data_IF_065672818917
#
_entry.id   IF_065672818917
#
_cell.length_a   1.000
_cell.length_b   1.000
_cell.length_c   1.000
_cell.angle_alpha   90.00
_cell.angle_beta   90.00
_cell.angle_gamma   90.00
#
_symmetry.space_group_name_H-M   'P 1'
#
loop_
_entity.id
_entity.type
_entity.pdbx_description
1 polymer ?
#
# COMPACT_ATOMS: atom_id res chain seq x y z
N UNK A 1 -29.16 43.56 13.74
CA UNK A 1 -27.97 43.45 14.39
C UNK A 1 -27.69 41.87 14.46
N UNK A 2 -28.62 41.04 14.08
CA UNK A 2 -27.58 39.64 14.12
C UNK A 2 -26.93 39.49 12.57
N UNK A 3 -27.06 39.85 11.42
CA UNK A 3 -26.67 39.66 10.09
C UNK A 3 -25.36 40.55 9.96
N UNK A 4 -25.05 41.48 10.60
CA UNK A 4 -24.03 42.08 10.80
C UNK A 4 -22.46 41.30 11.86
N UNK A 5 -23.21 40.79 13.09
CA UNK A 5 -22.00 39.91 13.30
C UNK A 5 -21.90 38.65 12.63
N UNK A 6 -22.95 38.19 12.37
CA UNK A 6 -22.61 37.14 11.36
C UNK A 6 -21.48 36.82 10.27
N UNK A 7 -21.58 38.12 9.26
CA UNK A 7 -20.81 38.88 8.42
C UNK A 7 -19.27 38.79 9.24
N UNK A 8 -19.29 39.58 10.11
CA UNK A 8 -17.81 39.76 10.86
C UNK A 8 -17.32 38.81 10.65
N UNK A 9 -17.74 37.82 11.35
CA UNK A 9 -17.37 36.17 12.16
C UNK A 9 -16.89 35.50 11.24
N UNK A 10 -17.90 35.88 9.90
CA UNK A 10 -16.92 35.29 8.50
C UNK A 10 -16.06 35.87 7.78
N UNK A 11 -15.66 36.64 7.84
CA UNK A 11 -14.64 37.73 7.48
C UNK A 11 -13.83 37.60 8.32
N UNK A 12 -13.46 37.47 9.89
CA UNK A 12 -12.53 36.87 10.54
C UNK A 12 -12.22 35.34 10.11
N UNK A 13 -13.02 34.40 9.69
CA UNK A 13 -12.88 32.87 9.56
C UNK A 13 -11.94 33.16 8.05
N UNK A 14 -12.20 34.01 7.17
CA UNK A 14 -11.35 33.97 6.12
C UNK A 14 -10.05 34.98 6.14
N UNK A 15 -9.83 35.29 6.99
CA UNK A 15 -8.49 36.38 7.79
C UNK A 15 -7.33 35.09 8.30
N UNK A 16 -8.23 34.10 8.89
CA UNK A 16 -7.44 32.92 9.34
C UNK A 16 -6.90 32.05 8.35
N UNK A 17 -7.71 31.91 6.92
CA UNK A 17 -7.85 31.08 5.99
C UNK A 17 -6.47 31.67 5.45
N UNK A 18 -6.30 32.94 5.17
CA UNK A 18 -5.38 34.39 4.70
C UNK A 18 -3.99 33.96 5.34
N UNK A 19 -4.61 33.77 6.25
CA UNK A 19 -2.61 33.47 7.49
C UNK A 19 -2.43 32.04 6.91
N UNK A 20 -3.22 31.34 7.22
CA UNK A 20 -2.44 29.80 7.16
C UNK A 20 -1.80 29.40 5.54
N UNK A 21 -2.46 30.57 4.52
CA UNK A 21 -1.74 30.68 3.39
C UNK A 21 -0.91 31.06 3.04
N UNK A 22 -0.20 32.19 4.41
CA UNK A 22 0.48 32.86 4.12
C UNK A 22 0.56 34.15 3.62
N UNK A 23 -0.85 34.62 3.82
CA UNK A 23 -1.08 35.95 3.27
C UNK A 23 -1.82 36.64 4.66
N UNK A 24 -0.29 37.83 4.72
CA UNK A 24 -0.50 39.03 5.93
C UNK A 24 -1.17 40.19 5.32
N UNK A 25 -1.45 40.94 6.67
CA UNK A 25 -2.09 42.15 6.26
C UNK A 25 -3.27 42.66 5.46
N UNK A 26 -4.08 41.45 5.44
CA UNK A 26 -5.51 42.04 4.95
C UNK A 26 -6.20 42.79 6.42
N UNK A 27 -6.57 43.67 5.64
CA UNK A 27 -7.20 45.16 6.84
C UNK A 27 -8.51 43.99 7.53
N UNK A 28 -8.57 44.11 8.48
CA UNK A 28 -9.74 43.47 9.64
C UNK A 28 -11.06 44.83 9.48
N UNK A 29 -10.72 46.01 9.38
CA UNK A 29 -11.72 46.52 8.59
C UNK A 29 -12.00 47.17 7.90
N UNK A 30 -12.98 47.60 7.31
CA UNK A 30 -13.94 48.01 6.20
C UNK A 30 -13.93 46.79 4.65
N UNK A 31 -15.00 46.40 4.45
CA UNK A 31 -15.01 45.74 3.35
C UNK A 31 -14.17 46.77 2.07
N UNK A 32 -13.56 45.79 1.56
CA UNK A 32 -13.04 46.95 0.36
C UNK A 32 -13.60 46.45 -1.40
N UNK A 33 -14.22 46.78 -1.58
CA UNK A 33 -14.78 47.11 -2.88
C UNK A 33 -14.02 46.74 -3.74
N UNK A 34 -14.74 46.04 -4.98
CA UNK A 34 -13.93 46.02 -6.24
C UNK A 34 -12.67 47.33 -6.82
N UNK A 35 -13.09 48.55 -6.51
CA UNK A 35 -12.27 50.22 -6.62
C UNK A 35 -11.32 49.94 -5.64
N UNK A 36 -11.17 49.40 -4.40
CA UNK A 36 -10.07 49.18 -3.39
C UNK A 36 -8.67 48.25 -4.34
N UNK A 37 -7.95 49.10 -4.16
CA UNK A 37 -5.99 48.63 -5.29
C UNK A 37 -5.83 47.39 -4.29
N UNK A 38 -6.28 47.73 -2.73
CA UNK A 38 -5.39 46.17 -1.83
C UNK A 38 -6.34 44.93 -2.07
N UNK A 39 -7.87 44.93 -2.55
CA UNK A 39 -9.01 44.21 -2.97
C UNK A 39 -8.56 43.45 -4.35
N UNK A 40 -8.00 44.27 -5.26
CA UNK A 40 -7.56 43.92 -5.71
C UNK A 40 -5.92 43.34 -6.37
N UNK A 41 -5.73 43.97 -5.54
CA UNK A 41 -3.66 42.88 -5.44
C UNK A 41 -3.97 41.49 -4.64
N UNK A 42 -4.63 41.74 -3.93
CA UNK A 42 -4.93 40.20 -2.74
C UNK A 42 -6.00 39.42 -4.08
N UNK A 43 -6.75 39.86 -4.82
CA UNK A 43 -7.18 38.62 -5.81
C UNK A 43 -6.74 38.45 -6.63
N UNK A 44 -5.30 39.15 -7.19
CA UNK A 44 -4.09 39.26 -8.19
C UNK A 44 -3.22 38.11 -7.55
N UNK A 45 -2.93 37.80 -6.46
CA UNK A 45 -1.55 37.63 -5.88
C UNK A 45 -2.50 35.87 -5.70
N UNK A 46 -3.81 35.74 -5.47
CA UNK A 46 -4.39 34.25 -5.23
C UNK A 46 -4.25 33.61 -6.67
N UNK A 47 -5.01 34.40 -7.46
CA UNK A 47 -5.12 33.76 -8.94
C UNK A 47 -3.57 34.06 -9.44
N UNK A 48 -2.40 34.43 -9.55
CA UNK A 48 -1.12 34.39 -9.80
C UNK A 48 -0.41 33.25 -9.03
N UNK A 49 -0.66 32.79 -8.06
CA UNK A 49 -0.26 31.51 -7.32
C UNK A 49 -1.31 30.53 -8.15
N UNK A 50 -2.73 30.59 -8.39
CA UNK A 50 -3.02 29.57 -8.64
C UNK A 50 -2.67 29.20 -9.89
N UNK A 51 -2.41 30.20 -10.99
CA UNK A 51 -1.80 30.07 -12.22
C UNK A 51 -0.48 29.30 -12.14
N UNK A 52 0.48 29.68 -10.95
CA UNK A 52 2.13 28.79 -11.26
C UNK A 52 1.68 27.57 -10.90
N UNK A 53 0.35 27.34 -10.11
CA UNK A 53 0.61 26.04 -9.88
C UNK A 53 -0.19 24.56 -11.18
N UNK A 54 -0.88 25.35 -11.75
CA UNK A 54 -1.74 25.10 -12.61
C UNK A 54 -0.60 25.04 -13.90
N UNK A 55 0.38 26.09 -13.74
CA UNK A 55 1.24 25.35 -15.21
C UNK A 55 2.05 24.47 -14.96
N UNK A 56 2.24 24.20 -13.74
CA UNK A 56 3.43 22.94 -13.26
C UNK A 56 2.61 21.94 -13.20
N UNK A 57 1.16 21.81 -13.46
CA UNK A 57 0.74 20.48 -13.60
C UNK A 57 0.40 20.24 -14.89
N UNK A 58 0.51 21.47 -16.14
CA UNK A 58 0.14 21.15 -17.51
C UNK A 58 1.58 21.74 -18.29
N UNK A 59 2.11 20.58 -18.59
CA UNK A 59 3.63 21.37 -19.19
C UNK A 59 2.89 21.80 -20.89
N UNK A 60 1.98 21.92 -21.42
CA UNK A 60 1.27 22.52 -22.87
C UNK A 60 0.23 23.35 -22.34
N UNK A 61 0.06 24.37 -21.95
CA UNK A 61 -1.22 25.20 -23.39
C UNK A 61 -1.15 26.89 -22.90
N UNK A 62 -0.87 27.73 -24.06
CA UNK A 62 -0.73 28.99 -23.70
C UNK A 62 -1.60 29.74 -22.54
N UNK A 63 -1.63 30.42 -21.40
CA UNK A 63 -1.42 31.99 -21.26
C UNK A 63 -2.66 32.09 -20.28
N UNK A 64 -2.85 31.79 -19.04
CA UNK A 64 -3.84 32.72 -18.20
C UNK A 64 -3.26 33.82 -18.05
N UNK A 65 -4.13 35.15 -19.01
CA UNK A 65 -3.64 36.15 -18.44
C UNK A 65 -3.90 36.58 -17.10
N UNK A 66 -2.99 36.98 -16.44
CA UNK A 66 -2.83 37.53 -15.27
C UNK A 66 -3.65 39.01 -14.47
N UNK A 67 -4.54 38.41 -13.53
CA UNK A 67 -5.24 39.50 -13.40
C UNK A 67 -4.62 40.98 -12.76
N UNK A 68 -5.06 42.24 -13.10
CA UNK A 68 -4.55 43.59 -13.04
C UNK A 68 -4.34 43.53 -12.04
N UNK A 69 -3.43 44.29 -11.03
CA UNK A 69 -3.73 45.11 -9.80
C UNK A 69 -3.10 46.62 -10.09
N UNK A 70 -3.61 47.06 -11.34
CA UNK A 70 -3.29 48.49 -11.68
C UNK A 70 -4.09 49.32 -10.77
N UNK A 71 -4.02 50.74 -10.70
CA UNK A 71 -4.31 51.98 -9.84
C UNK A 71 -4.67 53.10 -11.17
N UNK A 72 -4.86 52.54 -12.23
CA UNK A 72 -4.52 53.78 -13.65
C UNK A 72 -6.36 53.79 -13.22
N UNK A 73 -6.72 54.62 -14.37
CA UNK A 73 -8.11 55.14 -14.67
C UNK A 73 -8.88 54.07 -15.73
N UNK A 74 -9.58 53.30 -15.22
CA UNK A 74 -9.92 52.37 -16.40
C UNK A 74 -9.59 50.87 -15.56
N UNK A 75 -8.65 50.74 -14.48
CA UNK A 75 -8.12 49.63 -13.83
C UNK A 75 -9.66 48.57 -12.89
N UNK A 76 -10.46 48.92 -12.57
CA UNK A 76 -11.38 48.27 -11.90
C UNK A 76 -12.42 47.34 -13.41
N UNK A 77 -12.54 48.32 -14.59
CA UNK A 77 -13.10 47.64 -15.50
C UNK A 77 -12.55 46.52 -16.09
N UNK A 78 -11.21 46.64 -16.02
CA UNK A 78 -10.03 45.59 -16.57
C UNK A 78 -9.75 44.33 -15.47
N UNK A 79 -10.10 44.97 -14.57
CA UNK A 79 -10.18 43.68 -13.23
C UNK A 79 -11.15 42.70 -13.47
N UNK A 80 -12.42 43.16 -13.20
CA UNK A 80 -14.13 42.88 -13.74
C UNK A 80 -13.73 42.06 -14.89
N UNK A 81 -13.28 42.64 -16.09
CA UNK A 81 -13.21 41.68 -17.26
C UNK A 81 -12.58 40.28 -17.36
N UNK A 82 -11.10 40.47 -16.72
CA UNK A 82 -10.33 39.30 -16.04
C UNK A 82 -10.92 38.39 -15.53
N UNK A 83 -11.44 38.66 -14.07
CA UNK A 83 -12.01 38.31 -12.68
C UNK A 83 -12.93 37.36 -13.39
N UNK A 84 -13.93 37.72 -14.10
CA UNK A 84 -15.15 36.80 -15.01
C UNK A 84 -14.49 35.74 -16.07
N UNK A 85 -12.94 35.73 -16.53
CA UNK A 85 -12.23 35.01 -17.61
C UNK A 85 -12.13 34.23 -16.37
N UNK A 86 -11.54 34.46 -14.92
CA UNK A 86 -10.48 33.42 -13.97
C UNK A 86 -11.66 32.05 -13.71
N UNK A 87 -13.18 32.87 -13.00
CA UNK A 87 -13.87 32.34 -12.24
C UNK A 87 -14.32 31.47 -13.61
N UNK A 88 -14.52 31.89 -14.97
CA UNK A 88 -15.05 30.64 -15.65
C UNK A 88 -14.03 29.64 -15.86
N UNK A 89 -13.16 29.78 -16.07
CA UNK A 89 -11.44 28.53 -15.89
C UNK A 89 -11.62 27.54 -14.38
N UNK A 90 -11.72 28.91 -13.54
CA UNK A 90 -11.84 27.85 -12.44
C UNK A 90 -13.27 27.03 -11.83
N UNK A 91 -14.04 27.18 -12.95
CA UNK A 91 -15.61 26.62 -12.67
C UNK A 91 -16.40 27.17 -11.80
N UNK A 92 -16.28 28.44 -11.47
CA UNK A 92 -17.02 28.99 -10.31
C UNK A 92 -18.46 28.81 -10.23
N UNK A 93 -18.80 28.22 -8.88
CA UNK A 93 -20.46 27.83 -8.67
C UNK A 93 -21.20 28.97 -8.36
N UNK A 94 -20.37 29.98 -8.14
CA UNK A 94 -21.12 31.36 -7.91
C UNK A 94 -22.06 32.22 -9.81
N UNK A 95 -23.46 31.74 -9.90
CA UNK A 95 -23.59 32.29 -11.01
C UNK A 95 -24.09 33.91 -11.51
N UNK A 96 -23.46 34.39 -9.96
CA UNK A 96 -23.98 36.03 -10.05
C UNK A 96 -22.68 36.55 -10.14
N UNK A 97 -21.69 35.85 -9.88
CA UNK A 97 -19.98 36.63 -10.04
C UNK A 97 -19.97 35.84 -11.55
N UNK A 98 -19.87 34.83 -12.15
CA UNK A 98 -19.59 34.28 -13.24
C UNK A 98 -20.78 35.00 -14.47
N UNK A 99 -21.83 35.88 -14.08
CA UNK A 99 -22.74 36.49 -14.78
C UNK A 99 -21.96 37.59 -15.33
N UNK A 100 -22.73 38.33 -16.41
CA UNK A 100 -22.78 39.67 -17.19
C UNK A 100 -22.38 40.84 -16.13
N UNK A 101 -22.84 40.70 -14.96
CA UNK A 101 -23.49 41.92 -14.60
C UNK A 101 -22.38 41.58 -13.00
N UNK A 102 -21.16 41.07 -13.21
CA UNK A 102 -20.05 40.79 -12.11
C UNK A 102 -19.63 42.30 -11.48
N UNK A 103 -19.68 43.57 -12.00
CA UNK A 103 -19.53 44.49 -10.91
C UNK A 103 -20.66 44.74 -10.54
N UNK A 104 -21.63 44.73 -10.97
CA UNK A 104 -23.10 44.76 -9.50
C UNK A 104 -22.88 43.74 -8.44
N UNK A 105 -22.62 42.62 -8.92
CA UNK A 105 -23.11 41.74 -7.96
C UNK A 105 -21.28 41.76 -6.91
N UNK A 106 -20.27 42.12 -6.88
CA UNK A 106 -19.64 42.41 -6.48
C UNK A 106 -19.60 43.83 -5.01
N UNK A 107 -20.50 44.24 -5.46
CA UNK A 107 -21.01 45.87 -4.69
C UNK A 107 -22.06 45.25 -3.70
N UNK A 108 -22.68 44.03 -3.66
CA UNK A 108 -23.74 43.30 -3.06
C UNK A 108 -22.86 42.57 -1.79
N UNK A 109 -23.35 42.79 -0.09
CA UNK A 109 -22.77 42.64 0.83
C UNK A 109 -22.70 41.10 0.98
N UNK A 110 -21.66 40.35 1.14
CA UNK A 110 -21.08 38.82 1.08
C UNK A 110 -20.64 38.35 -0.35
N UNK A 111 -20.80 38.78 -1.42
CA UNK A 111 -20.74 38.63 -3.04
C UNK A 111 -18.69 38.77 -2.75
N UNK A 112 -18.88 39.25 -1.99
CA UNK A 112 -16.81 39.43 -1.86
C UNK A 112 -15.99 38.50 -1.47
N UNK A 113 -16.32 38.07 -0.48
CA UNK A 113 -16.73 37.30 0.83
C UNK A 113 -16.43 35.64 0.07
N UNK A 114 -17.43 35.63 -0.91
CA UNK A 114 -17.77 34.35 -1.45
C UNK A 114 -16.61 33.96 -2.12
N UNK A 115 -15.98 35.48 -3.31
CA UNK A 115 -15.24 35.51 -4.23
C UNK A 115 -13.73 35.18 -3.08
N UNK A 116 -13.51 36.06 -2.09
CA UNK A 116 -12.37 34.76 -1.70
C UNK A 116 -12.25 34.01 -1.12
N UNK A 117 -13.64 33.68 -0.25
CA UNK A 117 -13.49 31.69 0.34
C UNK A 117 -13.14 31.00 -1.16
N UNK A 118 -13.40 31.61 -2.48
CA UNK A 118 -13.82 30.51 -3.33
C UNK A 118 -12.11 30.15 -3.66
N UNK A 119 -11.24 31.58 -4.05
CA UNK A 119 -10.02 31.65 -4.52
C UNK A 119 -9.39 30.96 -3.45
N UNK A 120 -9.33 31.29 -1.99
CA UNK A 120 -8.59 30.19 -0.86
C UNK A 120 -9.12 28.85 -0.68
N UNK A 121 -10.16 28.51 -1.24
CA UNK A 121 -10.34 26.88 -1.07
C UNK A 121 -10.16 26.36 -2.60
N UNK A 122 -9.64 26.92 -3.72
CA UNK A 122 -9.62 26.65 -5.04
C UNK A 122 -7.52 26.39 -4.68
N UNK A 123 -6.81 27.51 -4.33
CA UNK A 123 -5.44 27.51 -3.59
C UNK A 123 -5.18 26.60 -2.86
N UNK A 124 -6.11 26.36 -1.97
CA UNK A 124 -5.63 25.25 -0.75
C UNK A 124 -5.87 23.86 -1.33
N UNK A 125 -6.92 23.72 -2.63
CA UNK A 125 -6.92 22.36 -3.10
C UNK A 125 -5.27 22.06 -4.19
N UNK A 126 -5.25 23.51 -4.96
CA UNK A 126 -4.04 23.21 -5.56
C UNK A 126 -2.90 22.78 -4.66
N UNK A 127 -2.92 23.49 -3.75
CA UNK A 127 -1.52 23.59 -2.95
C UNK A 127 -1.55 21.68 -2.11
N UNK A 128 -3.08 21.37 -2.20
CA UNK A 128 -2.68 20.08 -1.27
C UNK A 128 -2.32 19.00 -2.52
N UNK A 129 -3.20 19.59 -3.29
CA UNK A 129 -2.46 18.32 -4.74
C UNK A 129 -1.35 18.42 -5.41
N UNK A 130 -0.44 19.84 -5.09
CA UNK A 130 1.46 19.65 -5.28
C UNK A 130 1.88 19.50 -4.09
N UNK A 131 1.16 19.30 -2.56
CA UNK A 131 1.96 17.88 -1.63
C UNK A 131 1.25 17.06 -1.57
N UNK A 132 0.84 16.04 -2.28
CA UNK A 132 0.35 14.99 -2.36
C UNK A 132 1.67 13.84 -2.93
N UNK A 133 2.35 14.91 -3.73
CA UNK A 133 3.65 13.94 -4.35
C UNK A 133 4.98 13.88 -3.59
N UNK A 134 4.74 14.43 -2.47
CA UNK A 134 6.06 14.67 -1.26
C UNK A 134 5.91 14.15 -0.43
N UNK A 135 4.86 13.79 0.38
CA UNK A 135 4.34 13.42 1.72
C UNK A 135 5.02 11.97 1.79
N UNK A 136 4.85 10.81 0.65
CA UNK A 136 5.52 9.48 1.08
C UNK A 136 6.90 9.54 0.54
N UNK A 137 8.00 9.26 1.03
CA UNK A 137 9.42 9.21 1.05
C UNK A 137 10.09 8.27 1.29
N UNK A 138 9.00 6.99 1.83
CA UNK A 138 9.05 5.80 2.57
C UNK A 138 8.56 5.07 1.50
N UNK A 139 9.36 4.51 0.48
CA UNK A 139 8.61 3.39 -1.17
C UNK A 139 8.96 3.85 -2.26
N UNK A 140 10.50 4.38 -2.23
CA UNK A 140 11.16 4.36 -4.04
C UNK A 140 10.87 2.59 -4.36
N UNK A 141 10.24 2.34 -5.68
CA UNK A 141 10.97 2.41 -6.57
C UNK A 141 10.32 2.53 -7.70
N UNK A 142 11.38 3.52 -8.34
CA UNK A 142 11.63 3.61 -10.03
C UNK A 142 10.82 3.22 -10.87
N UNK A 143 10.20 4.66 -11.10
CA UNK A 143 9.70 4.90 -12.84
C UNK A 143 8.02 5.39 -12.70
N UNK A 144 6.97 6.81 -12.66
CA UNK A 144 6.74 7.57 -13.54
C UNK A 144 5.30 6.99 -13.96
N UNK A 145 4.53 7.51 -13.60
CA UNK A 145 2.93 7.67 -14.18
C UNK A 145 2.08 6.40 -14.15
N UNK A 146 1.88 5.92 -12.86
CA UNK A 146 1.06 4.51 -12.58
C UNK A 146 0.06 4.72 -12.04
N UNK A 147 -0.05 5.69 -10.96
CA UNK A 147 -0.73 5.95 -9.83
C UNK A 147 -2.14 6.86 -10.95
N UNK A 148 -3.45 6.16 -11.19
CA UNK A 148 -4.35 6.51 -11.53
C UNK A 148 -5.14 6.94 -10.60
N UNK A 149 -5.85 7.88 -9.98
CA UNK A 149 -7.14 8.37 -9.27
C UNK A 149 -8.38 6.94 -9.11
N UNK A 150 -8.88 6.64 -7.60
CA UNK A 150 -9.89 5.80 -8.02
C UNK A 150 -9.17 4.82 -6.34
N UNK A 151 -9.32 4.94 -5.34
CA UNK A 151 -9.25 3.56 -4.34
C UNK A 151 -11.00 3.09 -4.20
N UNK A 152 -10.84 2.32 -5.80
CA UNK A 152 -11.95 1.04 -5.35
C UNK A 152 -10.91 -0.03 -5.21
N UNK A 153 -10.58 -0.72 -3.96
CA UNK A 153 -10.14 -2.05 -4.33
C UNK A 153 -9.26 -2.46 -5.58
N UNK A 154 -8.21 -2.05 -5.40
CA UNK A 154 -8.09 -2.87 -7.09
C UNK A 154 -7.29 -3.85 -7.13
N UNK A 155 -8.47 -4.49 -7.72
CA UNK A 155 -8.67 -5.92 -7.98
C UNK A 155 -7.23 -6.55 -7.91
N UNK A 156 -7.03 -7.53 -7.01
CA UNK A 156 -5.26 -7.62 -7.22
C UNK A 156 -4.77 -8.34 -8.32
N UNK A 157 -5.46 -8.86 -9.61
CA UNK A 157 -5.42 -9.10 -10.69
C UNK A 157 -4.65 -8.16 -11.64
N UNK A 158 -5.38 -6.63 -10.97
CA UNK A 158 -4.87 -5.42 -12.29
C UNK A 158 -3.36 -4.58 -11.44
N UNK A 159 -3.21 -5.14 -10.22
CA UNK A 159 -1.58 -4.72 -9.28
C UNK A 159 -1.08 -5.84 -10.12
N UNK A 160 -1.38 -7.45 -10.04
CA UNK A 160 -0.08 -7.76 -10.53
C UNK A 160 -0.27 -8.52 -11.93
N UNK A 161 -0.96 -7.75 -12.62
CA UNK A 161 -0.70 -7.00 -14.22
C UNK A 161 0.02 -5.90 -14.42
N UNK A 162 -0.17 -5.03 -13.52
CA UNK A 162 0.63 -3.69 -13.69
C UNK A 162 2.10 -4.11 -13.00
N UNK A 163 2.58 -4.93 -12.37
CA UNK A 163 3.86 -5.55 -11.83
C UNK A 163 4.69 -6.06 -12.63
N UNK A 164 3.79 -7.17 -13.66
CA UNK A 164 4.09 -7.78 -14.63
C UNK A 164 4.51 -6.86 -15.57
N UNK A 165 3.59 -6.43 -15.88
CA UNK A 165 4.15 -5.22 -16.85
C UNK A 165 5.51 -4.16 -16.66
N UNK A 166 5.77 -4.02 -15.81
CA UNK A 166 7.09 -3.04 -14.94
C UNK A 166 8.27 -4.08 -14.96
N UNK A 167 8.09 -5.34 -14.58
CA UNK A 167 8.78 -6.05 -14.50
C UNK A 167 8.95 -6.57 -16.49
N UNK A 168 8.52 -6.46 -17.20
CA UNK A 168 8.70 -6.33 -18.21
C UNK A 168 8.94 -5.25 -19.21
N UNK A 169 9.80 -4.42 -18.42
CA UNK A 169 9.50 -3.30 -19.15
C UNK A 169 8.64 -2.32 -20.40
N UNK A 170 7.59 -3.11 -19.98
CA UNK A 170 6.26 -2.92 -20.60
C UNK A 170 5.57 -1.45 -20.92
N UNK A 171 4.75 -0.47 -21.38
CA UNK A 171 4.25 0.67 -21.21
C UNK A 171 2.82 0.24 -20.60
N UNK A 172 1.79 1.18 -20.41
CA UNK A 172 0.70 1.07 -20.11
C UNK A 172 -0.13 0.75 -20.79
N UNK A 173 -1.14 -0.26 -21.04
CA UNK A 173 -1.81 -0.14 -22.48
C UNK A 173 -3.00 0.68 -22.33
N UNK A 174 -3.48 1.25 -23.38
CA UNK A 174 -4.32 2.37 -23.85
C UNK A 174 -5.52 1.83 -23.10
N UNK A 175 -6.72 2.90 -22.32
CA UNK A 175 -7.85 2.42 -22.02
C UNK A 175 -8.26 1.60 -23.08
N UNK A 176 -9.15 0.37 -22.97
CA UNK A 176 -10.05 -0.41 -24.39
C UNK A 176 -9.16 -1.34 -24.78
N UNK A 177 -7.19 -1.27 -24.66
CA UNK A 177 -7.12 -2.23 -25.41
C UNK A 177 -7.74 -3.37 -25.00
N UNK A 178 -7.91 -4.70 -25.93
CA UNK A 178 -8.36 -5.78 -25.73
C UNK A 178 -7.48 -6.79 -25.15
N UNK A 179 -7.96 -7.75 -23.88
CA UNK A 179 -6.90 -8.62 -23.60
C UNK A 179 -6.33 -9.80 -24.23
N UNK A 180 -6.80 -9.82 -25.17
CA UNK A 180 -5.99 -10.72 -26.36
C UNK A 180 -4.75 -10.27 -26.74
N UNK A 181 -4.51 -8.94 -26.96
CA UNK A 181 -4.11 -8.26 -27.63
C UNK A 181 -2.16 -7.85 -26.12
N UNK A 182 -3.00 -7.68 -25.41
CA UNK A 182 -2.55 -7.87 -24.07
C UNK A 182 -1.28 -9.00 -23.95
N UNK A 183 -2.15 -9.77 -23.56
CA UNK A 183 -1.59 -11.69 -23.53
C UNK A 183 -0.35 -11.27 -24.72
N UNK A 184 -0.64 -10.89 -25.99
CA UNK A 184 0.19 -11.63 -27.52
C UNK A 184 1.39 -10.73 -26.89
N UNK A 185 1.34 -9.17 -26.34
CA UNK A 185 2.85 -8.58 -26.02
C UNK A 185 3.16 -9.08 -24.78
N UNK A 186 2.27 -9.32 -24.00
CA UNK A 186 3.05 -9.95 -22.48
C UNK A 186 4.13 -11.14 -23.32
N UNK A 187 3.28 -11.88 -24.07
CA UNK A 187 3.49 -13.54 -24.17
C UNK A 187 5.02 -13.11 -25.44
N UNK A 188 4.96 -12.00 -26.20
CA UNK A 188 6.16 -11.72 -26.93
C UNK A 188 7.63 -11.35 -26.58
N UNK A 189 7.15 -10.58 -25.50
CA UNK A 189 8.18 -10.17 -24.36
C UNK A 189 9.01 -10.86 -23.74
N UNK A 190 8.20 -12.19 -22.69
CA UNK A 190 8.68 -12.67 -21.88
C UNK A 190 9.45 -14.02 -23.17
N UNK A 191 8.66 -13.94 -24.57
CA UNK A 191 9.77 -15.33 -25.42
C UNK A 191 11.00 -14.27 -25.73
N UNK A 192 11.11 -13.27 -25.75
CA UNK A 192 12.89 -12.72 -26.35
C UNK A 192 13.49 -12.39 -24.91
N UNK A 193 13.08 -12.64 -23.52
CA UNK A 193 13.75 -12.75 -22.79
C UNK A 193 14.08 -14.32 -22.11
N UNK A 194 13.28 -14.98 -22.60
CA UNK A 194 13.67 -16.32 -21.96
C UNK A 194 15.29 -16.37 -22.31
N UNK A 195 15.77 -16.52 -23.40
CA UNK A 195 17.15 -17.16 -23.86
C UNK A 195 17.73 -16.32 -23.16
N UNK A 196 17.75 -15.01 -22.76
CA UNK A 196 18.62 -14.42 -21.82
C UNK A 196 18.62 -15.12 -20.51
N UNK A 197 17.84 -15.80 -20.21
CA UNK A 197 18.18 -16.38 -18.66
C UNK A 197 18.78 -17.77 -18.52
N UNK A 198 19.64 -18.27 -17.62
CA UNK A 198 19.98 -19.62 -16.97
C UNK A 198 19.43 -20.56 -17.58
N UNK A 199 19.95 -21.87 -18.40
CA UNK A 199 19.33 -23.15 -18.80
C UNK A 199 18.41 -23.51 -17.64
N UNK A 200 17.03 -23.94 -17.92
CA UNK A 200 16.23 -24.58 -17.00
C UNK A 200 16.04 -23.57 -16.02
N UNK A 201 16.58 -22.12 -15.67
CA UNK A 201 15.47 -21.12 -14.99
C UNK A 201 14.32 -21.34 -14.86
N UNK A 202 13.97 -20.63 -15.63
CA UNK A 202 11.65 -20.91 -16.09
C UNK A 202 10.83 -22.20 -16.16
N UNK A 203 11.83 -23.53 -15.90
CA UNK A 203 11.25 -24.98 -15.98
C UNK A 203 9.89 -24.82 -15.42
N UNK A 204 9.20 -25.42 -15.62
CA UNK A 204 7.83 -25.37 -15.45
C UNK A 204 7.53 -26.68 -14.38
N UNK A 205 7.11 -26.91 -13.33
CA UNK A 205 7.18 -28.01 -12.70
C UNK A 205 5.88 -28.65 -13.16
N UNK A 206 4.74 -28.39 -13.89
CA UNK A 206 3.59 -29.06 -14.69
C UNK A 206 3.94 -28.99 -16.19
N UNK A 207 4.74 -29.92 -17.00
CA UNK A 207 5.18 -29.96 -18.21
C UNK A 207 4.54 -30.51 -19.04
N UNK A 208 3.35 -31.57 -18.67
CA UNK A 208 2.56 -32.02 -19.49
C UNK A 208 0.97 -31.48 -20.18
N UNK A 209 0.92 -31.19 -20.98
CA UNK A 209 -0.48 -30.16 -22.07
C UNK A 209 -1.69 -31.07 -21.62
N UNK A 210 -2.36 -30.13 -20.52
CA UNK A 210 -3.86 -30.51 -20.11
C UNK A 210 -4.94 -30.14 -21.20
N UNK A 211 -5.41 -31.57 -21.67
CA UNK A 211 -6.88 -31.83 -22.01
C UNK A 211 -7.90 -31.22 -21.69
N UNK A 212 -9.45 -30.96 -22.32
CA UNK A 212 -10.22 -30.68 -21.47
C UNK A 212 -10.65 -31.85 -20.11
N UNK A 213 -10.72 -33.04 -20.57
CA UNK A 213 -10.73 -34.19 -19.01
C UNK A 213 -9.36 -33.96 -18.20
N UNK A 214 -8.41 -33.40 -18.75
CA UNK A 214 -7.48 -33.52 -17.52
C UNK A 214 -7.50 -31.85 -17.16
N UNK A 215 -7.97 -31.33 -17.52
CA UNK A 215 -8.55 -29.78 -16.79
C UNK A 215 -9.53 -30.04 -15.66
N UNK A 216 -10.77 -30.50 -15.76
CA UNK A 216 -11.57 -31.18 -14.81
C UNK A 216 -11.42 -31.90 -13.72
N UNK A 217 -10.51 -32.83 -14.61
CA UNK A 217 -9.86 -33.97 -12.69
C UNK A 217 -9.24 -33.18 -12.37
N UNK A 218 -7.88 -31.95 -12.94
CA UNK A 218 -7.10 -31.49 -11.96
C UNK A 218 -8.19 -30.03 -10.82
N UNK A 219 -9.23 -29.73 -11.78
CA UNK A 219 -10.00 -28.72 -11.16
C UNK A 219 -10.65 -29.56 -9.84
N UNK A 220 -11.33 -30.67 -10.30
CA UNK A 220 -11.97 -31.65 -9.03
C UNK A 220 -10.68 -31.70 -7.95
N UNK A 221 -9.36 -31.83 -8.26
CA UNK A 221 -8.65 -32.33 -7.18
C UNK A 221 -7.99 -31.26 -6.43
N UNK A 222 -8.34 -30.07 -7.25
CA UNK A 222 -7.85 -28.55 -6.54
C UNK A 222 -8.86 -28.54 -5.64
N UNK A 223 -9.93 -28.76 -5.51
CA UNK A 223 -11.17 -28.40 -5.28
C UNK A 223 -11.09 -29.83 -3.29
N UNK A 224 -10.53 -30.83 -4.28
CA UNK A 224 -10.87 -31.62 -2.74
C UNK A 224 -9.23 -31.63 -1.75
N UNK A 225 -8.57 -31.28 -2.50
CA UNK A 225 -7.59 -30.43 -1.99
C UNK A 225 -7.71 -29.40 -1.05
N UNK A 226 -8.07 -28.28 -1.40
CA UNK A 226 -8.79 -27.06 -0.72
C UNK A 226 -9.40 -27.67 0.60
N UNK A 227 -10.41 -28.29 0.48
CA UNK A 227 -11.54 -28.72 1.43
C UNK A 227 -10.90 -29.18 2.42
N UNK A 228 -9.79 -30.47 2.52
CA UNK A 228 -9.22 -31.14 3.14
C UNK A 228 -7.92 -30.00 3.80
N UNK A 229 -7.31 -29.38 3.55
CA UNK A 229 -6.13 -28.13 3.70
C UNK A 229 -6.97 -27.29 4.97
N UNK A 230 -8.03 -26.72 3.87
CA UNK A 230 -9.25 -25.69 4.79
C UNK A 230 -9.50 -26.26 6.63
N UNK A 231 -9.76 -27.78 6.21
CA UNK A 231 -10.29 -28.53 7.55
C UNK A 231 -9.39 -28.63 8.45
N UNK A 232 -7.54 -28.95 7.93
CA UNK A 232 -6.54 -29.52 8.49
C UNK A 232 -6.06 -28.00 9.31
N UNK A 233 -6.58 -26.69 8.19
CA UNK A 233 -6.08 -25.66 9.16
C UNK A 233 -7.06 -24.89 10.32
N UNK A 234 -8.30 -25.12 9.67
CA UNK A 234 -9.19 -25.25 11.05
C UNK A 234 -8.55 -25.78 12.50
N UNK A 235 -8.33 -26.99 12.14
CA UNK A 235 -7.92 -27.86 13.31
C UNK A 235 -6.72 -26.92 13.89
N UNK A 236 -5.82 -26.92 13.32
CA UNK A 236 -4.44 -26.16 13.69
C UNK A 236 -4.71 -24.70 14.21
N UNK A 237 -5.30 -23.82 13.67
CA UNK A 237 -5.98 -22.93 14.50
C UNK A 237 -6.66 -22.46 15.63
N UNK A 238 -7.71 -23.86 15.73
CA UNK A 238 -8.22 -24.07 16.92
C UNK A 238 -6.96 -24.70 17.98
N UNK A 239 -6.12 -25.11 17.83
CA UNK A 239 -4.96 -25.95 18.02
C UNK A 239 -4.45 -24.76 19.27
N UNK A 240 -4.34 -23.78 17.84
CA UNK A 240 -3.22 -22.24 18.40
C UNK A 240 -4.08 -21.71 19.88
N UNK A 241 -5.82 -21.50 19.19
CA UNK A 241 -6.78 -20.72 20.38
C UNK A 241 -6.16 -21.92 21.53
N UNK A 242 -6.40 -22.86 21.42
CA UNK A 242 -6.65 -24.01 23.20
C UNK A 242 -5.56 -23.31 23.45
N UNK A 243 -4.14 -23.66 22.91
CA UNK A 243 -2.43 -23.62 23.76
C UNK A 243 -2.25 -22.47 23.93
N UNK A 244 -2.75 -20.99 23.37
CA UNK A 244 -2.75 -19.75 23.51
C UNK A 244 -3.51 -19.66 25.39
N UNK A 245 -4.76 -20.10 25.10
CA UNK A 245 -5.77 -20.27 26.27
C UNK A 245 -5.13 -20.55 27.15
N UNK A 246 -4.82 -21.86 27.41
CA UNK A 246 -3.72 -22.60 28.36
C UNK A 246 -2.68 -22.14 28.78
N UNK A 247 -1.89 -21.24 28.56
CA UNK A 247 -0.90 -20.57 28.95
C UNK A 247 -1.46 -19.25 30.27
N UNK A 248 -2.73 -19.55 30.05
CA UNK A 248 -3.53 -18.61 31.21
C UNK A 248 -3.66 -19.23 32.22
N UNK A 249 -3.58 -20.95 32.47
CA UNK A 249 -3.50 -21.54 33.88
C UNK A 249 -2.82 -21.24 35.10
N UNK A 250 -1.67 -20.57 34.89
CA UNK A 250 -0.43 -20.17 35.52
C UNK A 250 -0.83 -18.45 36.23
N UNK A 251 -0.68 -18.65 37.80
CA UNK A 251 -1.05 -17.25 38.41
C UNK A 251 -0.08 -16.08 37.46
N UNK A 252 1.32 -16.86 37.04
CA UNK A 252 2.56 -16.18 36.79
C UNK A 252 2.14 -15.54 35.61
N UNK A 253 1.61 -16.10 34.72
CA UNK A 253 0.90 -15.88 33.27
C UNK A 253 -0.25 -15.38 33.21
N UNK A 254 -1.08 -15.42 33.97
CA UNK A 254 -2.39 -14.71 33.95
C UNK A 254 -1.82 -13.11 33.88
N UNK A 255 -0.77 -12.87 35.15
CA UNK A 255 -0.54 -11.63 35.22
C UNK A 255 -0.30 -11.09 34.04
N UNK A 256 0.23 -11.65 33.07
CA UNK A 256 1.02 -11.16 31.30
C UNK A 256 0.31 -11.37 30.87
N UNK A 257 -0.86 -11.48 30.98
CA UNK A 257 -2.42 -12.42 29.68
C UNK A 257 -2.31 -11.11 28.64
N UNK A 258 -2.78 -9.88 29.04
CA UNK A 258 -2.90 -8.76 28.64
C UNK A 258 -2.08 -8.55 27.56
N UNK A 259 -0.88 -8.64 27.88
CA UNK A 259 0.40 -8.23 27.43
C UNK A 259 0.54 -9.46 26.07
N UNK A 260 0.29 -10.68 26.19
CA UNK A 260 0.43 -11.79 25.42
C UNK A 260 -0.99 -11.82 24.40
N UNK A 261 -2.24 -11.48 24.75
CA UNK A 261 -2.90 -11.10 23.95
C UNK A 261 -2.85 -10.26 22.87
N UNK A 262 -2.76 -9.35 23.39
CA UNK A 262 -1.99 -7.81 22.36
C UNK A 262 -1.30 -8.21 21.44
N UNK A 263 -0.29 -9.26 21.43
CA UNK A 263 1.13 -9.86 20.50
C UNK A 263 0.07 -10.68 19.63
N UNK A 264 -0.52 -11.60 20.09
CA UNK A 264 -1.69 -12.53 19.58
C UNK A 264 -2.18 -12.78 18.68
N UNK A 265 -3.38 -11.89 19.38
CA UNK A 265 -4.74 -11.03 18.89
C UNK A 265 -4.46 -10.63 17.08
N UNK A 266 -3.78 -9.51 17.09
CA UNK A 266 -3.48 -9.18 15.72
C UNK A 266 -2.94 -10.89 14.05
N UNK A 267 -1.98 -11.30 14.87
CA UNK A 267 -1.60 -12.62 14.56
C UNK A 267 -2.79 -13.71 14.10
N UNK A 268 -3.36 -13.85 15.04
CA UNK A 268 -4.29 -14.88 14.74
C UNK A 268 -5.77 -14.69 14.11
N UNK A 269 -5.93 -13.59 13.67
CA UNK A 269 -6.87 -12.68 13.47
C UNK A 269 -6.24 -12.16 11.54
N UNK A 270 -5.20 -12.37 11.42
CA UNK A 270 -4.31 -12.12 10.03
C UNK A 270 -4.65 -13.58 9.69
N UNK A 271 -4.82 -14.92 10.40
CA UNK A 271 -4.48 -16.07 9.99
C UNK A 271 -6.06 -16.66 9.65
N UNK A 272 -6.12 -17.43 8.25
CA UNK A 272 -7.57 -18.01 8.25
C UNK A 272 -7.29 -19.21 7.57
N UNK A 273 -8.62 -19.99 7.76
CA UNK A 273 -8.06 -21.27 6.73
C UNK A 273 -8.52 -21.96 5.67
N UNK A 274 -8.48 -20.43 5.01
CA UNK A 274 -8.90 -20.28 3.11
C UNK A 274 -7.28 -21.12 2.93
N UNK A 275 -7.26 -21.49 1.82
CA UNK A 275 -6.23 -21.51 1.11
C UNK A 275 -5.86 -20.60 -0.13
N UNK A 276 -4.86 -19.67 -0.28
CA UNK A 276 -4.62 -18.69 -1.29
C UNK A 276 -3.72 -19.29 -2.15
N UNK A 277 -3.73 -20.81 -2.70
CA UNK A 277 -3.50 -21.38 -3.61
C UNK A 277 -4.08 -22.25 -4.92
N UNK A 278 -4.29 -21.56 -5.63
CA UNK A 278 -5.10 -21.80 -6.55
C UNK A 278 -4.59 -22.88 -7.98
N UNK A 279 -5.38 -23.68 -8.81
CA UNK A 279 -4.62 -23.66 -10.42
C UNK A 279 -3.93 -23.06 -10.67
N UNK A 280 -3.93 -21.89 -11.06
CA UNK A 280 -3.16 -20.92 -11.45
C UNK A 280 -1.71 -21.02 -11.04
N UNK A 281 -1.53 -20.96 -9.56
CA UNK A 281 -0.28 -20.88 -9.13
C UNK A 281 0.39 -22.06 -8.91
N UNK A 282 -0.39 -23.24 -9.64
CA UNK A 282 -0.09 -24.40 -9.90
C UNK A 282 0.94 -24.39 -11.02
N UNK A 283 0.37 -23.88 -12.35
CA UNK A 283 0.98 -23.70 -13.53
C UNK A 283 1.79 -23.05 -13.77
N UNK A 284 1.89 -21.70 -12.74
CA UNK A 284 3.18 -20.68 -12.71
C UNK A 284 4.46 -21.45 -12.19
N UNK A 285 3.68 -22.31 -11.20
CA UNK A 285 5.05 -23.34 -10.40
C UNK A 285 6.04 -23.94 -11.06
N UNK A 286 7.29 -23.44 -10.93
CA UNK A 286 8.56 -23.60 -11.67
C UNK A 286 9.48 -24.64 -10.87
N UNK A 287 9.90 -25.72 -11.12
CA UNK A 287 10.84 -26.83 -11.49
C UNK A 287 11.23 -27.16 -9.77
N UNK A 288 12.00 -25.91 -9.18
CA UNK A 288 12.84 -25.72 -8.15
C UNK A 288 11.55 -25.48 -7.00
N UNK A 289 10.42 -25.28 -7.16
CA UNK A 289 9.80 -24.82 -5.58
C UNK A 289 9.28 -26.79 -5.67
N UNK A 290 9.54 -27.43 -5.97
CA UNK A 290 9.63 -29.01 -5.47
C UNK A 290 10.43 -29.33 -4.63
N UNK A 291 11.40 -28.58 -4.39
CA UNK A 291 11.98 -29.35 -4.11
C UNK A 291 11.77 -29.18 -2.30
N UNK A 292 11.42 -30.20 -1.92
CA UNK A 292 11.23 -30.08 -0.20
C UNK A 292 12.41 -29.62 1.01
N UNK A 293 12.67 -28.34 1.42
CA UNK A 293 13.45 -27.86 2.40
C UNK A 293 12.93 -28.71 3.90
N UNK A 294 14.06 -29.36 4.39
CA UNK A 294 13.86 -29.86 5.73
C UNK A 294 13.56 -28.97 6.63
N UNK A 295 12.50 -29.25 7.34
CA UNK A 295 11.92 -28.26 8.56
C UNK A 295 12.92 -28.02 9.74
N UNK A 296 13.90 -28.77 9.77
CA UNK A 296 15.26 -28.49 10.18
C UNK A 296 16.38 -27.85 10.03
N UNK A 297 15.94 -27.04 9.00
CA UNK A 297 16.62 -25.90 8.14
C UNK A 297 17.21 -24.89 9.08
N UNK A 298 18.59 -24.52 8.57
CA UNK A 298 18.80 -23.39 9.55
C UNK A 298 17.99 -22.23 9.23
N UNK A 299 17.03 -22.01 7.90
CA UNK A 299 16.62 -21.03 7.41
C UNK A 299 14.77 -21.14 8.21
N UNK A 300 14.75 -22.45 8.36
CA UNK A 300 13.08 -22.73 8.73
C UNK A 300 13.49 -22.67 10.37
N UNK A 301 14.64 -22.24 11.29
CA UNK A 301 14.72 -22.43 12.45
C UNK A 301 15.40 -20.99 12.95
N UNK A 302 15.21 -20.13 12.18
CA UNK A 302 15.78 -18.40 12.42
C UNK A 302 14.72 -17.93 12.88
N UNK A 303 13.76 -17.93 12.87
CA UNK A 303 12.62 -17.67 13.95
C UNK A 303 11.77 -18.23 15.21
N UNK A 304 12.66 -19.68 15.04
CA UNK A 304 12.06 -20.68 16.35
C UNK A 304 13.49 -20.69 16.93
N UNK A 305 14.57 -20.17 17.03
CA UNK A 305 15.11 -20.63 17.57
C UNK A 305 15.49 -19.51 19.19
N UNK A 306 15.15 -20.55 19.92
CA UNK A 306 15.66 -20.01 21.31
C UNK A 306 16.29 -20.74 22.15
N UNK A 307 17.00 -19.90 23.12
CA UNK A 307 18.44 -20.93 24.43
C UNK A 307 17.88 -22.21 24.57
N UNK A 308 16.71 -23.06 24.49
CA UNK A 308 16.53 -24.32 24.76
C UNK A 308 17.02 -25.08 23.31
N UNK A 309 16.37 -24.51 22.50
CA UNK A 309 16.57 -25.28 20.96
C UNK A 309 17.94 -25.34 20.59
N UNK A 310 18.75 -24.61 21.24
CA UNK A 310 19.97 -24.70 20.86
C UNK A 310 21.21 -25.56 21.16
N UNK A 311 20.93 -26.38 22.10
CA UNK A 311 21.35 -27.66 22.57
C UNK A 311 20.37 -28.97 21.79
N UNK A 312 21.73 -29.85 21.31
CA UNK A 312 21.62 -30.53 20.86
C UNK A 312 21.21 -32.29 21.39
N UNK A 313 20.09 -32.56 21.67
CA UNK A 313 19.79 -33.49 22.75
C UNK A 313 20.56 -34.74 21.99
N UNK A 314 21.42 -35.76 22.94
CA UNK A 314 21.87 -36.37 22.61
C UNK A 314 21.12 -38.14 22.45
N UNK A 315 21.76 -39.24 22.16
CA UNK A 315 21.10 -39.90 22.13
C UNK A 315 19.68 -40.25 22.99
N UNK A 316 18.63 -40.17 22.24
CA UNK A 316 17.44 -40.21 23.23
C UNK A 316 17.22 -41.77 23.66
N UNK A 317 17.37 -42.00 25.39
CA UNK A 317 16.93 -43.34 25.26
C UNK A 317 15.78 -43.53 25.45
N UNK A 318 15.48 -45.06 24.86
CA UNK A 318 14.40 -45.65 24.29
C UNK A 318 13.50 -45.41 25.54
N UNK A 319 12.42 -45.01 24.86
CA UNK A 319 10.99 -44.61 25.80
C UNK A 319 10.34 -45.31 26.47
N UNK A 320 10.55 -46.67 26.47
CA UNK A 320 9.89 -47.81 26.75
C UNK A 320 8.79 -48.22 26.16
N UNK A 321 8.26 -49.81 26.61
CA UNK A 321 7.03 -50.45 25.81
C UNK A 321 8.02 -51.78 26.21
N UNK A 322 9.19 -51.90 26.61
CA UNK A 322 9.75 -53.62 27.19
C UNK A 322 10.22 -53.14 28.20
N UNK A 323 9.44 -53.82 29.73
CA UNK A 323 9.44 -54.00 30.99
C UNK A 323 10.58 -54.31 31.43
N UNK A 324 11.42 -55.10 31.12
CA UNK A 324 12.64 -55.61 30.96
C UNK A 324 14.05 -55.28 31.39
N UNK A 325 14.01 -54.12 30.21
CA UNK A 325 15.14 -53.55 29.79
C UNK A 325 15.56 -52.37 30.47
N UNK A 326 14.93 -51.67 31.96
CA UNK A 326 15.40 -50.95 32.65
C UNK A 326 16.27 -50.64 33.40
N UNK A 327 17.71 -49.92 32.95
CA UNK A 327 18.57 -48.67 33.39
C UNK A 327 19.02 -48.43 32.15
N UNK A 328 18.25 -47.24 32.00
CA UNK A 328 19.12 -45.63 30.91
C UNK A 328 19.90 -44.96 31.21
N UNK A 329 20.99 -45.15 31.00
CA UNK A 329 21.97 -43.91 31.19
C UNK A 329 21.62 -42.13 31.07
N UNK A 330 21.59 -41.47 31.50
CA UNK A 330 21.29 -40.36 31.48
C UNK A 330 21.91 -39.53 30.27
N UNK A 331 21.35 -39.17 29.34
CA UNK A 331 21.54 -38.77 28.05
C UNK A 331 22.75 -37.35 28.16
N UNK A 332 23.35 -37.07 27.88
CA UNK A 332 24.45 -36.88 27.79
C UNK A 332 24.70 -35.26 27.00
N UNK A 333 24.87 -34.02 27.73
CA UNK A 333 24.10 -33.10 26.67
C UNK A 333 25.67 -32.40 26.09
N UNK A 334 25.58 -31.90 24.96
CA UNK A 334 27.16 -31.46 23.91
C UNK A 334 26.15 -30.53 23.48
N UNK A 335 27.30 -29.09 23.05
CA UNK A 335 27.33 -28.02 22.58
C UNK A 335 27.50 -28.13 21.23
N UNK A 336 26.39 -27.89 20.23
CA UNK A 336 26.12 -27.96 18.75
C UNK A 336 27.50 -27.35 18.02
N UNK A 337 28.62 -27.55 17.60
CA UNK A 337 29.69 -26.96 17.01
C UNK A 337 29.20 -26.62 15.63
N UNK A 338 29.46 -25.21 15.40
CA UNK A 338 28.72 -24.93 13.51
C UNK A 338 29.83 -24.52 12.73
N UNK A 339 31.16 -25.76 13.00
CA UNK A 339 31.90 -25.33 12.01
C UNK A 339 32.32 -27.57 12.18
N UNK A 340 32.31 -27.72 10.69
CA UNK A 340 32.34 -29.28 10.36
C UNK A 340 31.95 -28.95 8.86
N UNK A 341 32.89 -28.74 7.99
CA UNK A 341 33.03 -29.13 6.72
C UNK A 341 32.70 -30.89 6.84
N UNK A 342 32.52 -31.20 5.51
CA UNK A 342 31.98 -32.68 4.93
C UNK A 342 32.86 -33.60 5.57
N UNK A 343 32.33 -34.67 5.82
CA UNK A 343 33.71 -35.97 5.86
C UNK A 343 32.42 -36.95 6.54
N UNK A 344 32.23 -37.63 5.14
CA UNK A 344 31.84 -39.60 5.70
C UNK A 344 31.22 -39.90 5.88
N UNK A 345 29.98 -40.58 5.71
CA UNK A 345 29.64 -41.35 5.99
C UNK A 345 29.87 -42.78 7.58
N UNK A 346 28.89 -42.92 8.22
CA UNK A 346 28.49 -43.99 8.80
C UNK A 346 29.55 -45.02 9.55
N UNK A 347 29.78 -44.75 10.67
CA UNK A 347 29.88 -45.24 11.82
C UNK A 347 29.05 -45.53 13.08
N UNK A 348 28.20 -46.50 12.62
CA UNK A 348 27.82 -46.95 13.91
C UNK A 348 28.54 -47.41 15.05
N UNK A 349 28.74 -46.59 16.00
CA UNK A 349 29.12 -46.87 16.98
C UNK A 349 28.55 -48.15 18.17
N UNK A 350 28.71 -48.91 18.10
CA UNK A 350 27.85 -50.43 18.95
C UNK A 350 28.90 -50.39 19.79
N UNK A 351 28.03 -50.09 21.29
CA UNK A 351 28.84 -50.00 22.58
C UNK A 351 28.90 -51.44 22.93
N UNK A 352 30.32 -52.03 22.97
CA UNK A 352 31.07 -53.20 23.66
C UNK A 352 30.57 -53.44 24.67
N UNK A 353 28.94 -54.33 24.87
CA UNK A 353 29.12 -55.00 26.27
C UNK A 353 29.87 -55.70 27.17
N UNK A 354 30.52 -55.09 27.96
CA UNK A 354 31.55 -56.15 28.91
C UNK A 354 30.14 -56.97 29.69
N UNK A 355 30.72 -58.37 29.18
CA UNK A 355 30.22 -59.45 30.13
C UNK A 355 30.84 -59.34 31.29
N UNK A 356 30.60 -59.27 32.37
CA UNK A 356 30.71 -59.46 33.59
C UNK A 356 30.96 -60.72 34.09
N UNK A 357 32.34 -61.48 34.50
CA UNK A 357 32.24 -63.04 34.78
C UNK A 357 31.89 -62.86 36.47
#
# INVERSE_FOLDING_TARGET
MEGAEAEEREWAALAGDLLALGYEGFPERASPGPSCPDFRALCARLAAELATLDALEREKEEGTEALSAGDGPGAEEEFLRQLAGLLRELHCPDRELCGRDCASSLRKPGARLRLLRFLCSELQAARLLHLQPKLDPSLEPFGGEWAGEGAEEESGLVQELVLTLQALGLPRPPRGTPASQLLRELHAKISELLPSLPPGFLQPLLSYPLDAPRWEALESLSQSLQDQYCCRRCLLLKRLDLTTSAFHWSERAEAQGEAMEAVLIPIREALTPESDVSVAHVLAARADLSRLVPATSKTARRGTCCAINKVLMGSVPDRGGRPDELEPPMPSWQSRREDGGGRKAGRQCWGRKKKKK
#
